data_IF_497589328000
#
_entry.id   IF_497589328000
#
_cell.length_a   1.000
_cell.length_b   1.000
_cell.length_c   1.000
_cell.angle_alpha   90.00
_cell.angle_beta   90.00
_cell.angle_gamma   90.00
#
_symmetry.space_group_name_H-M   'P 1'
#
loop_
_entity.id
_entity.type
_entity.pdbx_description
1 polymer ?
#
# COMPACT_ATOMS: atom_id res chain seq x y z
N UNK A 1 -2.52 -4.28 -12.84
CA UNK A 1 -1.85 -3.64 -11.18
C UNK A 1 -3.30 -4.74 -10.09
N UNK A 2 -2.43 -5.44 -8.86
CA UNK A 2 -2.91 -5.76 -8.05
C UNK A 2 -4.32 -4.88 -7.65
N UNK A 3 -4.54 -3.76 -7.00
CA UNK A 3 -5.84 -2.99 -7.38
C UNK A 3 -6.62 -3.38 -7.90
N UNK A 4 -6.32 -3.53 -9.40
CA UNK A 4 -7.18 -4.01 -10.49
C UNK A 4 -8.13 -5.05 -10.27
N UNK A 5 -6.94 -5.90 -9.37
CA UNK A 5 -7.51 -7.49 -9.24
C UNK A 5 -8.25 -7.25 -8.23
N UNK A 6 -8.13 -6.64 -6.99
CA UNK A 6 -9.09 -6.49 -6.19
C UNK A 6 -10.31 -5.56 -5.99
N UNK A 7 -10.62 -4.78 -7.18
CA UNK A 7 -11.64 -3.98 -7.83
C UNK A 7 -12.41 -5.10 -8.20
N UNK A 8 -11.90 -5.88 -9.17
CA UNK A 8 -12.82 -6.72 -9.82
C UNK A 8 -13.52 -7.77 -9.23
N UNK A 9 -12.55 -8.61 -7.76
CA UNK A 9 -13.02 -9.37 -7.09
C UNK A 9 -13.98 -8.99 -6.28
N UNK A 10 -14.23 -7.32 -5.31
CA UNK A 10 -15.21 -6.59 -4.78
C UNK A 10 -16.35 -6.75 -5.46
N UNK A 11 -16.41 -6.23 -6.99
CA UNK A 11 -17.86 -6.06 -7.52
C UNK A 11 -18.21 -7.82 -7.30
N UNK A 12 -17.59 -8.61 -7.60
CA UNK A 12 -18.50 -9.93 -7.62
C UNK A 12 -18.83 -10.56 -6.46
N UNK A 13 -18.00 -9.79 -5.38
CA UNK A 13 -18.74 -10.51 -4.01
C UNK A 13 -18.93 -9.66 -3.11
N UNK A 14 -19.49 -8.30 -3.75
CA UNK A 14 -19.68 -7.35 -2.78
C UNK A 14 -18.88 -7.09 -1.41
N UNK A 15 -18.21 -7.08 -1.46
CA UNK A 15 -16.85 -6.76 -0.66
C UNK A 15 -16.20 -5.39 -0.63
N UNK A 16 -16.25 -5.17 1.03
CA UNK A 16 -15.26 -4.35 0.70
C UNK A 16 -13.50 -3.89 0.93
N UNK A 17 -13.23 -3.19 0.58
CA UNK A 17 -11.66 -2.96 -0.07
C UNK A 17 -11.10 -1.96 1.24
N UNK A 18 -10.08 -2.25 1.54
CA UNK A 18 -8.86 -1.59 2.78
C UNK A 18 -7.99 -1.48 1.70
N UNK A 19 -6.93 -0.25 1.72
CA UNK A 19 -6.01 -0.31 1.02
C UNK A 19 -4.75 0.16 2.39
N UNK A 20 -4.05 -1.18 2.60
CA UNK A 20 -3.44 -0.95 3.92
C UNK A 20 -1.81 -0.44 3.15
N UNK A 21 -1.39 0.42 4.15
CA UNK A 21 -0.20 0.89 4.44
C UNK A 21 0.78 0.68 5.20
N UNK A 22 1.71 0.09 5.54
CA UNK A 22 2.29 -0.33 6.66
C UNK A 22 4.51 0.19 6.48
N UNK A 23 4.54 1.52 7.48
CA UNK A 23 5.50 2.55 7.20
C UNK A 23 6.59 1.83 8.57
N UNK A 24 7.75 1.88 8.05
CA UNK A 24 8.89 1.49 9.01
C UNK A 24 9.52 2.03 8.52
N UNK A 25 10.53 2.89 9.97
CA UNK A 25 12.00 3.53 9.51
C UNK A 25 12.51 2.92 10.61
N UNK A 26 13.62 1.92 10.23
CA UNK A 26 15.00 1.51 10.94
C UNK A 26 15.92 2.96 10.97
N UNK A 27 15.85 3.10 12.26
CA UNK A 27 17.22 4.24 12.79
C UNK A 27 17.82 3.96 13.96
N UNK A 28 18.96 4.71 13.94
CA UNK A 28 19.57 4.14 15.70
C UNK A 28 18.97 5.35 16.33
N UNK A 29 19.12 4.53 18.13
CA UNK A 29 19.04 5.27 18.98
C UNK A 29 19.09 6.31 19.75
N UNK A 30 20.07 7.33 18.75
CA UNK A 30 20.15 8.94 19.12
C UNK A 30 19.71 10.19 19.39
N UNK A 31 19.45 10.34 20.47
CA UNK A 31 18.27 11.22 20.62
C UNK A 31 18.16 12.57 19.55
N UNK A 32 19.07 13.18 18.81
CA UNK A 32 19.08 14.20 18.05
C UNK A 32 19.02 13.21 16.63
N UNK A 33 18.71 12.64 15.79
CA UNK A 33 18.90 11.40 15.49
C UNK A 33 17.02 10.87 15.77
N UNK A 34 16.71 10.49 16.11
CA UNK A 34 15.27 10.18 16.75
C UNK A 34 14.25 11.79 16.52
N UNK A 35 14.71 12.84 16.53
CA UNK A 35 13.70 14.28 16.38
C UNK A 35 13.65 14.17 14.81
N UNK A 36 14.73 13.72 14.23
CA UNK A 36 14.77 14.16 12.80
C UNK A 36 14.25 12.62 12.36
N UNK A 37 13.78 11.46 12.42
CA UNK A 37 12.73 10.41 12.50
C UNK A 37 11.57 10.50 12.53
N UNK A 38 11.10 10.91 13.60
CA UNK A 38 9.77 11.37 13.83
C UNK A 38 9.41 12.34 12.47
N UNK A 39 10.29 13.47 11.93
CA UNK A 39 9.65 14.34 11.29
C UNK A 39 9.54 13.19 9.83
N UNK A 40 10.71 12.66 9.75
CA UNK A 40 10.97 11.99 8.04
C UNK A 40 9.53 10.59 8.20
N UNK A 41 9.39 10.36 9.61
CA UNK A 41 8.21 9.42 9.20
C UNK A 41 6.78 9.57 9.25
N UNK A 42 6.29 10.82 9.53
CA UNK A 42 5.40 11.56 9.63
C UNK A 42 5.19 12.24 8.19
N UNK A 43 6.37 12.88 7.88
CA UNK A 43 5.88 13.24 6.00
C UNK A 43 5.64 12.05 5.42
N UNK A 44 6.22 10.46 5.83
CA UNK A 44 5.37 9.08 4.87
C UNK A 44 4.26 9.23 5.19
N UNK A 45 3.65 9.25 6.41
CA UNK A 45 2.89 9.10 6.78
C UNK A 45 1.62 10.18 5.87
N UNK A 46 1.79 11.27 5.72
CA UNK A 46 1.33 12.23 5.23
C UNK A 46 1.34 11.90 3.64
N UNK A 47 2.34 11.45 2.97
CA UNK A 47 2.40 10.86 1.89
C UNK A 47 1.68 9.43 1.38
N UNK A 48 1.65 8.98 2.29
CA UNK A 48 0.82 7.74 1.82
C UNK A 48 -0.71 7.93 2.05
N UNK A 49 -1.12 8.96 2.60
CA UNK A 49 -2.24 9.33 2.95
C UNK A 49 -2.71 10.20 1.64
N UNK A 50 -2.10 11.01 1.26
CA UNK A 50 -2.33 11.62 0.27
C UNK A 50 -2.53 10.55 -1.00
N UNK A 51 -1.64 9.76 -1.15
CA UNK A 51 -1.34 8.46 -2.34
C UNK A 51 -3.12 7.98 -2.42
N UNK A 52 -3.70 7.42 -0.91
CA UNK A 52 -4.49 6.57 -0.59
C UNK A 52 -5.62 7.47 -0.96
N UNK A 53 -5.63 8.27 -0.76
CA UNK A 53 -6.72 9.54 -1.22
C UNK A 53 -7.10 9.69 -2.76
N UNK A 54 -5.76 10.07 -3.59
CA UNK A 54 -6.01 9.62 -4.88
C UNK A 54 -6.06 8.80 -5.61
N UNK A 55 -5.68 7.64 -5.18
CA UNK A 55 -5.96 6.13 -5.20
C UNK A 55 -7.45 5.60 -5.36
N UNK A 56 -8.03 5.78 -4.51
CA UNK A 56 -9.45 5.78 -3.86
C UNK A 56 -10.30 6.51 -5.07
N UNK A 57 -10.06 7.73 -5.14
CA UNK A 57 -10.87 9.02 -5.77
C UNK A 57 -10.65 8.32 -7.42
N UNK A 58 -9.62 8.30 -7.83
CA UNK A 58 -9.36 7.49 -8.78
C UNK A 58 -10.68 6.06 -9.26
N UNK A 59 -10.43 5.20 -8.29
CA UNK A 59 -10.98 4.05 -8.66
C UNK A 59 -12.17 4.43 -8.39
N UNK A 60 -12.70 5.04 -7.73
CA UNK A 60 -14.70 5.69 -7.19
C UNK A 60 -15.02 6.18 -8.30
N UNK A 61 -13.94 6.71 -9.14
CA UNK A 61 -14.31 7.51 -10.77
C UNK A 61 -14.68 6.60 -11.33
N UNK A 62 -13.95 5.66 -11.93
CA UNK A 62 -13.78 4.50 -12.66
C UNK A 62 -15.20 3.68 -12.31
N UNK A 63 -15.58 3.47 -11.34
CA UNK A 63 -16.18 2.92 -10.79
C UNK A 63 -17.76 3.13 -10.67
N UNK A 64 -18.23 4.46 -11.07
CA UNK A 64 -18.87 5.27 -10.27
C UNK A 64 -19.59 5.33 -8.95
N UNK A 65 -18.59 5.49 -8.30
CA UNK A 65 -18.95 4.70 -6.75
C UNK A 65 -19.37 3.92 -5.67
N UNK A 66 -19.74 3.20 -6.59
CA UNK A 66 -20.26 2.08 -6.16
C UNK A 66 -19.45 1.13 -5.04
N UNK A 67 -18.06 1.18 -5.05
CA UNK A 67 -17.52 0.54 -4.47
C UNK A 67 -17.12 0.93 -3.25
N UNK A 68 -17.13 0.46 -1.67
CA UNK A 68 -16.79 0.60 -0.34
C UNK A 68 -15.50 0.40 -0.29
N UNK A 69 -14.72 1.29 -0.83
CA UNK A 69 -13.25 1.48 -0.14
C UNK A 69 -12.80 2.54 0.66
N UNK A 70 -11.75 2.15 1.89
CA UNK A 70 -11.20 3.29 2.59
C UNK A 70 -9.13 2.51 2.55
N UNK A 71 -9.04 3.21 3.68
CA UNK A 71 -7.72 3.10 3.28
C UNK A 71 -7.01 3.13 5.20
N UNK A 72 -6.08 2.34 5.95
CA UNK A 72 -4.95 2.07 6.95
C UNK A 72 -3.90 2.90 6.73
N UNK A 73 -3.25 2.89 7.47
CA UNK A 73 -1.83 3.50 7.62
C UNK A 73 -1.13 3.29 8.84
N UNK A 74 -0.30 1.87 8.83
CA UNK A 74 0.15 1.47 10.17
C UNK A 74 1.95 1.65 10.13
N UNK A 75 2.06 2.42 11.50
CA UNK A 75 3.32 2.26 11.93
C UNK A 75 3.89 1.43 12.62
N UNK A 76 4.76 0.47 12.17
CA UNK A 76 5.70 -1.05 12.41
C UNK A 76 6.56 -1.86 12.13
N UNK A 77 7.11 -2.65 12.93
CA UNK A 77 8.05 -3.92 12.12
C UNK A 77 7.84 -5.00 12.86
N UNK A 78 7.97 -6.31 12.26
CA UNK A 78 8.01 -6.44 11.26
C UNK A 78 6.93 -6.34 10.50
N UNK A 79 6.95 -6.12 9.13
CA UNK A 79 5.52 -5.85 8.05
C UNK A 79 4.36 -6.78 8.08
N UNK A 80 5.21 -8.39 7.70
CA UNK A 80 4.14 -9.46 8.13
C UNK A 80 3.43 -9.64 8.77
N UNK A 81 4.35 -9.58 10.56
CA UNK A 81 3.61 -9.12 11.58
C UNK A 81 2.44 -8.17 11.80
N UNK A 82 2.81 -7.02 11.49
CA UNK A 82 1.49 -5.74 11.36
C UNK A 82 0.65 -6.55 10.23
N UNK A 83 0.79 -6.87 9.25
CA UNK A 83 -0.68 -7.19 8.30
C UNK A 83 -1.41 -8.17 9.35
N UNK A 84 -1.00 -9.07 9.23
CA UNK A 84 -1.27 -10.57 9.92
C UNK A 84 -2.15 -10.15 11.25
N UNK A 85 -1.56 -9.51 11.87
CA UNK A 85 -2.19 -8.77 13.30
C UNK A 85 -3.60 -7.74 12.70
N UNK A 86 -3.24 -7.11 12.18
CA UNK A 86 -4.04 -6.27 11.38
C UNK A 86 -5.38 -7.25 10.29
N UNK A 87 -5.00 -7.84 9.61
CA UNK A 87 -5.86 -8.92 9.20
C UNK A 87 -7.13 -9.79 10.01
N UNK A 88 -6.08 -10.31 11.52
CA UNK A 88 -7.08 -11.15 12.34
C UNK A 88 -7.94 -10.16 12.80
N UNK A 89 -7.38 -8.67 13.41
CA UNK A 89 -8.10 -8.07 14.30
C UNK A 89 -9.13 -7.15 13.54
N UNK A 90 -9.24 -7.41 12.42
CA UNK A 90 -10.40 -6.97 11.50
C UNK A 90 -10.92 -7.50 10.54
N UNK A 91 -11.13 -9.09 11.51
CA UNK A 91 -11.64 -10.11 10.56
C UNK A 91 -11.41 -10.06 8.31
N UNK A 92 -10.53 -9.74 8.09
CA UNK A 92 -10.01 -10.14 6.98
C UNK A 92 -10.09 -11.03 6.25
N UNK A 93 -10.73 -11.50 5.20
CA UNK A 93 -10.86 -12.69 4.41
C UNK A 93 -10.14 -12.67 3.45
N UNK A 94 -9.58 -11.35 2.66
CA UNK A 94 -8.45 -12.17 1.59
C UNK A 94 -7.46 -10.49 1.70
N UNK A 95 -6.08 -11.74 1.83
CA UNK A 95 -5.33 -10.01 1.32
C UNK A 95 -4.57 -10.05 -0.18
N UNK A 96 -4.53 -9.05 -0.97
CA UNK A 96 -4.36 -8.84 -1.99
C UNK A 96 -3.13 -8.06 -2.26
N UNK A 97 -2.37 -8.89 -2.21
CA UNK A 97 -0.86 -8.43 -2.57
C UNK A 97 -0.09 -8.19 -4.15
N UNK A 98 0.38 -7.01 -4.43
CA UNK A 98 1.56 -6.83 -5.86
C UNK A 98 2.53 -7.82 -5.52
N UNK A 99 2.98 -8.53 -6.74
CA UNK A 99 3.93 -9.17 -6.65
C UNK A 99 5.44 -8.31 -6.66
N UNK A 100 5.59 -7.09 -6.71
CA UNK A 100 6.42 -6.52 -6.63
C UNK A 100 5.57 -5.43 -5.97
N UNK A 101 6.75 -4.75 -4.93
CA UNK A 101 6.30 -3.84 -4.10
C UNK A 101 6.23 -2.39 -4.55
N UNK A 102 5.63 -1.47 -3.64
CA UNK A 102 5.47 -0.12 -3.89
C UNK A 102 7.26 0.53 -5.04
N UNK A 103 8.35 0.01 -4.62
CA UNK A 103 9.30 0.14 -5.75
C UNK A 103 9.51 0.38 -6.86
N UNK A 104 8.18 -0.36 -7.29
CA UNK A 104 7.79 -1.33 -9.12
C UNK A 104 6.67 0.01 -9.47
N UNK A 105 5.88 1.14 -8.37
CA UNK A 105 4.86 1.92 -8.52
C UNK A 105 5.27 2.95 -9.22
N UNK A 106 6.40 3.10 -10.06
CA UNK A 106 6.49 4.54 -10.24
C UNK A 106 5.73 4.76 -11.35
N UNK A 107 4.54 5.94 -10.75
CA UNK A 107 3.32 6.91 -11.73
C UNK A 107 4.20 6.55 -13.04
N UNK A 108 3.64 5.71 -14.20
CA UNK A 108 3.48 6.25 -15.96
C UNK A 108 4.68 6.77 -16.45
N UNK A 109 5.55 6.28 -16.63
CA UNK A 109 6.83 6.41 -17.66
C UNK A 109 7.26 5.25 -18.05
N UNK A 110 6.90 5.78 -18.93
CA UNK A 110 7.75 4.61 -20.21
C UNK A 110 8.16 2.85 -20.19
N UNK A 111 6.99 2.74 -21.51
CA UNK A 111 7.40 1.00 -22.07
C UNK A 111 8.70 1.16 -21.86
N UNK A 112 9.54 0.09 -22.17
CA UNK A 112 10.93 -0.52 -22.46
C UNK A 112 12.00 -0.24 -21.61
N UNK A 113 12.42 -1.17 -20.64
CA UNK A 113 12.97 -2.70 -21.53
C UNK A 113 12.63 -4.14 -20.50
N UNK A 114 11.76 -4.84 -21.20
CA UNK A 114 12.40 -6.31 -21.06
C UNK A 114 13.50 -6.41 -21.66
N UNK A 115 14.57 -6.92 -21.09
CA UNK A 115 15.29 -7.87 -21.26
C UNK A 115 15.40 -8.95 -20.48
N UNK A 116 14.92 -10.12 -20.72
CA UNK A 116 14.97 -11.63 -20.09
C UNK A 116 16.53 -12.23 -20.22
N UNK A 117 16.69 -13.14 -19.68
CA UNK A 117 18.18 -13.77 -20.07
C UNK A 117 19.81 -13.75 -19.78
N UNK A 118 19.99 -14.28 -18.79
CA UNK A 118 21.06 -15.36 -18.87
C UNK A 118 22.54 -15.45 -18.94
N UNK A 119 22.85 -15.80 -18.34
CA UNK A 119 24.66 -16.18 -18.27
C UNK A 119 25.98 -15.16 -18.52
N UNK A 120 26.31 -15.24 -17.79
CA UNK A 120 27.66 -15.87 -17.64
C UNK A 120 28.82 -15.65 -16.09
#
# INVERSE_FOLDING_TARGET
MAVHYAVKMAKKLDAEIVLLNVIFISAPPRAMVAVKVRAIEDSMVDNAKQDSIQLIKEIKAENKGKLNISYEIIKGYPVEDVVESYAIHNNIDLIIMGTKGATGFDKGSDRKQCNSSNKQ
#
